data_IF_419209838284
#
_entry.id   IF_419209838284
#
_cell.length_a   1.000
_cell.length_b   1.000
_cell.length_c   1.000
_cell.angle_alpha   90.00
_cell.angle_beta   90.00
_cell.angle_gamma   90.00
#
_symmetry.space_group_name_H-M   'P 1'
#
loop_
_entity.id
_entity.type
_entity.pdbx_description
1 polymer ?
#
# COMPACT_ATOMS: atom_id res chain seq x y z
N UNK A 1 17.58 14.27 10.93
CA UNK A 1 17.40 12.51 11.50
C UNK A 1 15.58 12.96 10.82
N UNK A 2 15.31 11.97 10.60
CA UNK A 2 13.81 12.17 9.83
C UNK A 2 12.65 11.01 10.88
N UNK A 3 12.83 11.96 11.89
CA UNK A 3 12.01 11.37 13.05
C UNK A 3 10.62 11.04 12.96
N UNK A 4 9.95 11.06 11.61
CA UNK A 4 8.61 10.82 11.65
C UNK A 4 8.27 9.47 10.86
N UNK A 5 9.53 8.86 9.95
CA UNK A 5 10.00 7.46 9.46
C UNK A 5 10.33 6.92 10.55
N UNK A 6 11.13 7.33 11.55
CA UNK A 6 12.06 6.42 12.41
C UNK A 6 10.86 6.43 13.47
N UNK A 7 10.13 7.10 13.88
CA UNK A 7 9.04 6.81 14.53
C UNK A 7 8.06 5.85 14.42
N UNK A 8 7.09 5.89 13.03
CA UNK A 8 6.24 4.71 12.65
C UNK A 8 7.33 3.43 12.89
N UNK A 9 8.60 3.44 12.03
CA UNK A 9 9.34 2.15 12.27
C UNK A 9 9.19 1.12 13.80
N UNK A 10 9.79 2.47 14.73
CA UNK A 10 9.97 1.86 15.96
C UNK A 10 8.61 1.58 16.66
N UNK A 11 7.55 2.00 16.30
CA UNK A 11 6.07 1.68 16.40
C UNK A 11 5.28 0.47 16.09
N UNK A 12 6.24 0.51 14.62
CA UNK A 12 5.56 -0.88 14.18
C UNK A 12 6.33 -2.12 14.78
N UNK A 13 7.58 -1.87 15.32
CA UNK A 13 8.13 -2.95 15.87
C UNK A 13 8.12 -3.54 16.93
N UNK A 14 7.33 -2.65 17.82
CA UNK A 14 6.81 -3.50 19.10
C UNK A 14 4.94 -4.00 19.07
N UNK A 15 5.05 -3.78 17.68
CA UNK A 15 3.63 -4.60 17.63
C UNK A 15 3.96 -6.27 17.72
N UNK A 16 3.53 -6.85 18.36
CA UNK A 16 3.80 -8.66 18.11
C UNK A 16 3.43 -9.15 16.31
N UNK A 17 4.29 -9.77 15.94
CA UNK A 17 4.89 -10.61 14.56
C UNK A 17 3.54 -11.31 14.36
N UNK A 18 2.22 -11.96 15.42
CA UNK A 18 1.26 -12.88 15.10
C UNK A 18 0.24 -11.85 14.46
N UNK A 19 -0.09 -10.42 14.78
CA UNK A 19 -1.02 -9.37 14.36
C UNK A 19 -1.00 -9.23 13.20
N UNK A 20 -2.32 -8.37 12.59
CA UNK A 20 -1.86 -8.08 11.14
C UNK A 20 -1.71 -6.29 11.49
N UNK A 21 -0.81 -5.50 10.79
CA UNK A 21 -0.97 -3.86 10.54
C UNK A 21 -1.31 -3.66 9.73
N UNK A 22 -1.97 -2.52 10.10
CA UNK A 22 -2.66 -1.58 8.68
C UNK A 22 -2.53 -0.13 9.13
N UNK A 23 -0.90 0.44 8.49
CA UNK A 23 -0.61 1.78 8.56
C UNK A 23 -1.57 2.40 6.79
N UNK A 24 -2.31 3.36 7.80
CA UNK A 24 -3.68 4.40 7.02
C UNK A 24 -2.98 5.79 7.15
N UNK A 25 -2.49 6.74 6.20
CA UNK A 25 -2.59 8.37 6.36
C UNK A 25 -2.00 8.78 5.06
N UNK A 26 -1.60 9.76 4.68
CA UNK A 26 -0.71 10.55 3.96
C UNK A 26 0.47 10.71 3.95
N UNK A 27 1.38 9.79 3.79
CA UNK A 27 2.67 9.76 3.78
C UNK A 27 3.74 10.42 3.19
N UNK A 28 2.81 11.00 2.15
CA UNK A 28 3.90 12.23 1.23
C UNK A 28 4.82 11.61 0.46
N UNK A 29 4.53 10.44 0.10
CA UNK A 29 5.36 9.60 -0.38
C UNK A 29 5.35 9.14 -2.27
N UNK A 30 5.78 9.50 -2.79
CA UNK A 30 5.54 9.00 -4.53
C UNK A 30 6.61 7.81 -4.40
N UNK A 31 5.65 6.94 -5.00
CA UNK A 31 6.63 5.49 -5.00
C UNK A 31 6.15 5.20 -6.83
N UNK A 32 7.73 4.96 -7.36
CA UNK A 32 7.61 5.15 -8.28
C UNK A 32 7.19 3.57 -9.49
N UNK A 33 7.91 3.38 -10.56
CA UNK A 33 7.65 2.06 -11.41
C UNK A 33 9.55 1.37 -11.43
N UNK A 34 10.45 1.64 -10.86
CA UNK A 34 11.46 1.18 -10.80
C UNK A 34 11.69 -0.36 -10.26
N UNK A 35 12.50 -0.99 -11.12
CA UNK A 35 12.39 -2.68 -10.98
C UNK A 35 12.35 -2.80 -9.32
N UNK A 36 13.55 -1.68 -9.00
CA UNK A 36 13.60 -2.84 -7.44
C UNK A 36 12.51 -2.14 -6.11
N UNK A 37 11.36 -1.29 -6.63
CA UNK A 37 10.17 -1.24 -6.57
C UNK A 37 9.16 -2.18 -6.87
N UNK A 38 9.32 -2.97 -7.07
CA UNK A 38 8.30 -4.50 -7.52
C UNK A 38 7.78 -5.15 -6.73
N UNK A 39 8.85 -5.10 -5.90
CA UNK A 39 7.99 -6.27 -4.90
C UNK A 39 7.49 -5.69 -3.80
N UNK A 40 7.62 -4.01 -3.24
CA UNK A 40 6.89 -3.32 -2.48
C UNK A 40 5.85 -2.55 -3.26
N UNK A 41 5.53 -1.87 -4.05
CA UNK A 41 4.49 -1.45 -5.19
C UNK A 41 4.07 -2.19 -6.32
N UNK A 42 2.55 -1.95 -7.02
CA UNK A 42 2.72 -2.59 -8.20
C UNK A 42 3.08 -1.54 -9.46
N UNK A 43 3.29 -2.06 -10.37
CA UNK A 43 3.49 -1.15 -11.90
C UNK A 43 2.27 -0.07 -12.31
N UNK A 44 1.04 -0.46 -11.08
CA UNK A 44 0.19 0.37 -11.51
C UNK A 44 0.27 1.68 -10.99
N UNK A 45 1.30 2.19 -10.22
CA UNK A 45 1.69 3.32 -9.61
C UNK A 45 1.41 4.55 -10.44
N UNK A 46 0.93 5.34 -10.28
CA UNK A 46 0.86 6.78 -10.96
C UNK A 46 2.29 7.36 -11.56
N UNK A 47 3.17 7.39 -10.41
CA UNK A 47 4.77 7.78 -10.61
C UNK A 47 5.50 6.84 -11.14
N UNK A 48 6.06 7.89 -12.22
CA UNK A 48 7.06 7.19 -12.98
C UNK A 48 8.59 6.92 -11.91
N UNK A 49 8.66 7.67 -10.64
CA UNK A 49 9.76 7.70 -9.96
C UNK A 49 9.76 7.69 -8.84
N UNK A 50 10.13 6.92 -7.68
CA UNK A 50 10.30 6.68 -6.40
C UNK A 50 11.10 8.31 -5.57
N UNK A 51 10.45 9.28 -4.81
CA UNK A 51 10.99 10.19 -4.28
C UNK A 51 11.41 9.57 -2.78
N UNK A 52 12.00 10.61 -1.55
CA UNK A 52 13.02 10.12 -0.77
C UNK A 52 11.74 9.53 0.35
N UNK A 53 10.56 10.01 0.21
CA UNK A 53 9.65 9.43 1.72
C UNK A 53 9.35 8.15 0.66
N UNK A 54 9.16 7.69 -0.33
CA UNK A 54 8.79 6.63 -1.35
C UNK A 54 10.00 5.47 -0.62
N UNK A 55 11.04 5.84 -0.91
CA UNK A 55 12.52 4.86 -0.70
C UNK A 55 12.21 4.68 1.19
N UNK A 56 11.86 5.65 1.79
CA UNK A 56 11.83 5.46 3.44
C UNK A 56 10.82 4.31 3.51
N UNK A 57 9.55 4.65 2.72
CA UNK A 57 8.37 3.87 3.41
C UNK A 57 8.57 2.22 2.30
N UNK A 58 9.71 2.40 1.69
CA UNK A 58 9.85 0.80 1.32
C UNK A 58 10.61 -0.13 1.80
N UNK A 59 11.29 0.73 2.58
CA UNK A 59 12.12 0.55 3.57
C UNK A 59 11.49 0.29 4.83
N UNK A 60 10.75 0.16 5.50
CA UNK A 60 9.51 -0.27 6.39
C UNK A 60 9.02 -1.43 6.13
N UNK A 61 9.12 -2.02 5.27
CA UNK A 61 9.04 -3.77 4.61
C UNK A 61 9.68 -4.48 5.67
N UNK A 62 10.96 -4.48 5.82
CA UNK A 62 11.95 -5.37 5.87
C UNK A 62 11.84 -6.23 6.94
N UNK A 63 11.32 -5.95 8.32
CA UNK A 63 10.33 -6.74 9.78
C UNK A 63 9.12 -7.72 9.66
N UNK A 64 8.42 -6.59 8.94
CA UNK A 64 7.13 -6.99 9.57
C UNK A 64 6.11 -7.74 8.15
N UNK A 65 6.98 -7.91 6.94
CA UNK A 65 6.02 -8.41 6.40
C UNK A 65 6.43 -9.81 5.82
N UNK A 66 5.65 -10.75 5.71
CA UNK A 66 5.64 -11.96 5.28
C UNK A 66 4.85 -12.35 4.33
N UNK A 67 4.77 -14.04 3.68
CA UNK A 67 4.07 -14.33 2.90
C UNK A 67 2.68 -14.10 3.18
N UNK A 68 2.22 -14.12 4.53
CA UNK A 68 0.32 -13.60 4.66
C UNK A 68 0.21 -12.69 4.19
N UNK A 69 1.17 -11.81 4.49
CA UNK A 69 1.01 -10.05 3.75
C UNK A 69 0.75 -10.18 2.37
N UNK A 70 1.60 -10.86 1.23
CA UNK A 70 1.68 -11.21 0.26
C UNK A 70 -0.02 -12.16 -0.35
N UNK A 71 -0.12 -12.62 0.48
CA UNK A 71 -1.36 -13.72 0.29
C UNK A 71 -2.70 -12.55 0.80
N UNK A 72 -2.27 -11.82 1.61
CA UNK A 72 -3.81 -10.58 2.12
C UNK A 72 -3.67 -9.75 0.76
N UNK A 73 -2.60 -9.24 0.41
CA UNK A 73 -2.92 -8.44 -0.47
C UNK A 73 -3.23 -8.93 -2.13
N UNK A 74 -2.90 -10.09 -2.80
CA UNK A 74 -3.75 -11.06 -3.65
C UNK A 74 -4.89 -10.85 -3.76
N UNK A 75 -5.24 -11.35 -2.40
CA UNK A 75 -7.09 -11.61 -2.17
C UNK A 75 -7.68 -10.46 -2.49
N UNK A 76 -7.05 -8.97 -1.70
CA UNK A 76 -7.54 -7.95 -1.96
C UNK A 76 -7.68 -7.36 -3.62
N UNK A 77 -6.76 -7.77 -3.93
CA UNK A 77 -6.23 -7.39 -5.60
C UNK A 77 -7.80 -7.72 -6.53
N UNK A 78 -7.58 -9.26 -5.95
CA UNK A 78 -9.01 -10.71 -6.98
C UNK A 78 -10.19 -9.73 -6.29
N UNK A 79 -10.51 -9.36 -5.15
CA UNK A 79 -11.89 -8.45 -4.83
C UNK A 79 -12.16 -7.41 -5.22
N UNK A 80 -11.15 -6.08 -5.41
CA UNK A 80 -10.96 -5.23 -5.96
C UNK A 80 -11.29 -5.62 -7.93
N UNK A 81 -10.64 -6.23 -8.69
CA UNK A 81 -11.40 -6.82 -9.60
C UNK A 81 -12.88 -7.14 -9.75
N UNK A 82 -13.01 -8.62 -9.21
CA UNK A 82 -14.21 -8.27 -9.03
C UNK A 82 -15.58 -6.95 -8.64
N UNK A 83 -15.34 -6.22 -8.08
CA UNK A 83 -15.83 -5.00 -7.33
C UNK A 83 -15.82 -4.42 -8.93
N UNK A 84 -15.07 -3.66 -9.28
CA UNK A 84 -14.21 -3.24 -10.94
C UNK A 84 -15.89 -3.74 -11.94
N UNK A 85 -15.27 -4.67 -12.33
CA UNK A 85 -16.32 -5.68 -13.34
C UNK A 85 -18.09 -5.74 -12.90
N UNK A 86 -18.75 -5.68 -11.44
CA UNK A 86 -19.53 -5.48 -10.73
C UNK A 86 -20.54 -4.26 -11.41
N UNK A 87 -19.49 -3.01 -11.60
CA UNK A 87 -20.22 -1.78 -11.07
C UNK A 87 -19.64 -0.58 -12.15
N UNK A 88 -19.93 -0.61 -13.54
CA UNK A 88 -19.96 0.41 -14.30
C UNK A 88 -21.41 0.74 -14.35
N UNK A 89 -22.51 0.47 -14.46
CA UNK A 89 -24.05 1.04 -14.71
C UNK A 89 -24.50 1.16 -13.54
N UNK A 90 -24.99 0.55 -12.56
CA UNK A 90 -25.69 0.77 -11.46
C UNK A 90 -24.89 1.21 -10.19
N UNK A 91 -23.94 1.59 -10.26
CA UNK A 91 -23.22 2.81 -9.50
C UNK A 91 -23.16 4.38 -9.73
N UNK A 92 -23.31 4.54 -11.06
CA UNK A 92 -23.09 5.80 -11.74
C UNK A 92 -24.63 6.44 -11.60
N UNK A 93 -25.33 5.32 -11.83
CA UNK A 93 -27.08 5.98 -11.98
C UNK A 93 -27.51 6.36 -10.36
N UNK A 94 -26.75 5.65 -9.45
CA UNK A 94 -27.54 6.22 -8.13
C UNK A 94 -26.31 7.26 -7.27
N UNK A 95 -25.33 7.68 -7.99
CA UNK A 95 -24.33 9.28 -8.14
C UNK A 95 -25.80 10.26 -8.53
N UNK A 96 -26.21 10.09 -9.70
CA UNK A 96 -26.59 11.00 -10.38
C UNK A 96 -27.67 11.19 -9.59
N UNK A 97 -28.46 11.16 -8.60
CA UNK A 97 -29.92 11.14 -8.19
C UNK A 97 -29.38 11.39 -6.82
N UNK A 98 -27.96 11.75 -6.37
CA UNK A 98 -27.88 12.86 -4.77
C UNK A 98 -27.29 13.90 -5.66
#
# INVERSE_FOLDING_TARGET
>A
MDIFYETIKSTCEKIPKHDTLILLGDLNAMIGKEEHILNVADKETLHGKTNNNGTRLCNLKNNWYDDKCDEMIKEKRVAGLKWIKTNKEDDYEKYRQI
#
